data_IF_826670104555
#
_entry.id   IF_826670104555
#
_cell.length_a   1.000
_cell.length_b   1.000
_cell.length_c   1.000
_cell.angle_alpha   90.00
_cell.angle_beta   90.00
_cell.angle_gamma   90.00
#
_symmetry.space_group_name_H-M   'P 1'
#
loop_
_entity.id
_entity.type
_entity.pdbx_description
1 polymer ?
#
# COMPACT_ATOMS: atom_id res chain seq x y z
N UNK A 1 19.82 15.81 -6.03
CA UNK A 1 18.82 15.76 -4.41
C UNK A 1 19.80 14.87 -3.82
N UNK A 2 20.27 15.41 -2.94
CA UNK A 2 21.11 14.23 -1.60
C UNK A 2 20.20 12.83 -1.31
N UNK A 3 21.37 11.98 -1.70
CA UNK A 3 20.34 10.45 -0.94
C UNK A 3 19.57 10.21 0.21
N UNK A 4 20.34 11.13 0.96
CA UNK A 4 19.83 11.04 2.30
C UNK A 4 18.32 11.62 2.48
N UNK A 5 17.94 12.66 1.41
CA UNK A 5 16.86 13.27 1.27
C UNK A 5 15.70 12.46 0.59
N UNK A 6 16.27 12.02 -0.30
CA UNK A 6 15.18 11.50 -1.04
C UNK A 6 14.57 9.97 -0.36
N UNK A 7 15.99 8.65 0.47
CA UNK A 7 15.74 8.06 1.32
C UNK A 7 14.14 8.33 2.90
N UNK A 8 14.53 9.53 3.33
CA UNK A 8 13.46 9.87 4.02
C UNK A 8 12.30 10.39 3.56
N UNK A 9 12.32 11.12 2.71
CA UNK A 9 11.09 11.65 1.85
C UNK A 9 10.46 10.30 1.62
N UNK A 10 10.95 9.96 0.53
CA UNK A 10 10.05 7.84 0.07
C UNK A 10 9.96 6.88 1.47
N UNK A 11 11.24 7.15 2.48
CA UNK A 11 10.62 6.37 3.51
C UNK A 11 9.31 6.68 4.31
N UNK A 12 9.05 8.17 4.43
CA UNK A 12 8.37 8.85 5.58
C UNK A 12 6.76 8.57 4.80
N UNK A 13 6.76 8.50 3.93
CA UNK A 13 5.94 8.47 2.76
C UNK A 13 4.89 6.81 2.64
N UNK A 14 6.00 6.06 2.51
CA UNK A 14 5.50 4.61 2.42
C UNK A 14 4.97 4.24 4.09
N UNK A 15 5.90 4.79 5.36
CA UNK A 15 5.70 4.45 6.75
C UNK A 15 3.88 5.03 6.67
N UNK A 16 3.84 6.00 6.56
CA UNK A 16 2.66 6.88 6.19
C UNK A 16 1.29 6.05 6.17
N UNK A 17 1.89 5.58 4.66
CA UNK A 17 0.45 5.48 3.44
C UNK A 17 0.38 3.49 3.71
N UNK A 18 1.59 2.84 4.19
CA UNK A 18 1.10 1.26 4.45
C UNK A 18 1.02 1.17 5.80
N UNK A 19 1.28 2.13 6.84
CA UNK A 19 0.53 2.64 8.50
C UNK A 19 -0.83 2.93 8.58
N UNK A 20 -1.42 3.23 7.59
CA UNK A 20 -2.88 3.84 7.33
C UNK A 20 -3.65 2.56 7.05
N UNK A 21 -3.06 1.81 6.08
CA UNK A 21 -4.01 0.33 5.77
C UNK A 21 -3.93 -0.48 6.65
N UNK A 22 -2.64 -0.46 7.15
CA UNK A 22 -2.03 -1.91 8.59
C UNK A 22 -2.79 -1.64 9.61
N UNK A 23 -3.88 -0.41 10.19
CA UNK A 23 -4.13 0.07 11.41
C UNK A 23 -5.49 0.11 10.72
N UNK A 24 -6.24 0.22 9.65
CA UNK A 24 -7.66 1.12 8.94
C UNK A 24 -7.58 0.03 8.26
N UNK A 25 -7.67 -0.96 8.50
CA UNK A 25 -8.13 -2.56 7.69
C UNK A 25 -9.97 -2.65 7.41
N UNK A 26 -10.72 -1.76 8.25
CA UNK A 26 -12.38 -1.68 7.85
C UNK A 26 -12.70 -1.11 6.52
N UNK A 27 -11.66 0.18 6.65
CA UNK A 27 -11.65 1.32 5.86
C UNK A 27 -11.40 0.66 4.20
N UNK A 28 -10.10 0.02 4.81
CA UNK A 28 -9.41 -0.05 3.30
C UNK A 28 -10.00 -1.52 2.79
N UNK A 29 -11.04 -2.09 3.92
CA UNK A 29 -11.53 -3.69 3.34
C UNK A 29 -12.55 -3.25 2.38
N UNK A 30 -13.11 -2.06 3.19
CA UNK A 30 -14.55 -1.61 2.38
C UNK A 30 -14.40 -0.95 1.03
N UNK A 31 -13.20 -0.20 0.81
CA UNK A 31 -12.90 0.52 -0.31
C UNK A 31 -12.37 -0.85 -1.38
N UNK A 32 -11.25 -1.57 -0.96
CA UNK A 32 -11.34 -2.45 -1.72
C UNK A 32 -12.37 -3.52 -2.10
N UNK A 33 -13.16 -3.48 -1.85
CA UNK A 33 -15.09 -4.60 -1.87
C UNK A 33 -15.15 -3.35 -3.26
N UNK A 34 -15.44 -2.03 -2.75
CA UNK A 34 -15.51 -1.14 -3.86
C UNK A 34 -15.27 -1.10 -5.25
N UNK A 35 -14.29 -1.27 -4.94
CA UNK A 35 -13.18 -0.78 -6.19
C UNK A 35 -13.34 -2.46 -6.88
N UNK A 36 -13.60 -3.35 -6.56
CA UNK A 36 -13.86 -4.74 -6.65
C UNK A 36 -15.14 -4.75 -7.73
N UNK A 37 -15.98 -4.42 -7.30
CA UNK A 37 -17.22 -3.83 -6.97
C UNK A 37 -17.32 -3.18 -8.81
N UNK A 38 -17.22 -2.21 -8.62
CA UNK A 38 -16.85 -1.35 -9.75
C UNK A 38 -16.08 -2.31 -11.42
N UNK A 39 -15.04 -2.69 -10.90
CA UNK A 39 -14.22 -3.04 -11.97
C UNK A 39 -15.15 -4.45 -12.54
N UNK A 40 -15.58 -5.35 -11.81
CA UNK A 40 -16.76 -6.36 -12.00
C UNK A 40 -17.50 -5.66 -12.96
N UNK A 41 -18.23 -4.72 -12.61
CA UNK A 41 -19.62 -4.17 -13.43
C UNK A 41 -18.59 -3.79 -14.76
N UNK A 42 -17.63 -3.44 -15.14
CA UNK A 42 -17.16 -2.45 -16.05
C UNK A 42 -16.53 -4.00 -17.05
N UNK A 43 -15.92 -5.14 -16.50
CA UNK A 43 -15.87 -6.25 -17.17
C UNK A 43 -17.26 -7.16 -17.60
N UNK A 44 -17.67 -6.63 -16.81
CA UNK A 44 -19.26 -7.36 -17.02
C UNK A 44 -20.15 -6.91 -18.16
N UNK A 45 -19.65 -5.56 -18.43
CA UNK A 45 -20.45 -4.78 -19.37
C UNK A 45 -19.39 -4.54 -20.76
N UNK A 46 -18.18 -4.74 -20.56
CA UNK A 46 -17.03 -4.89 -21.41
C UNK A 46 -16.81 -6.25 -22.53
N UNK A 47 -17.22 -7.11 -21.85
CA UNK A 47 -16.58 -8.46 -22.13
C UNK A 47 -17.67 -9.90 -22.19
N UNK A 48 -19.04 -9.22 -21.44
CA UNK A 48 -20.12 -10.27 -21.37
C UNK A 48 -19.77 -11.05 -20.11
N UNK A 49 -18.63 -11.01 -19.52
CA UNK A 49 -18.27 -12.23 -18.67
C UNK A 49 -19.14 -12.16 -17.24
N UNK A 50 -20.08 -12.93 -16.81
CA UNK A 50 -21.25 -12.97 -15.72
C UNK A 50 -20.64 -13.85 -14.57
N UNK A 51 -19.52 -13.76 -15.01
CA UNK A 51 -18.77 -15.21 -13.27
C UNK A 51 -18.52 -14.46 -12.45
N UNK A 52 -18.93 -14.58 -11.04
CA UNK A 52 -18.67 -14.41 -9.94
C UNK A 52 -17.74 -13.30 -10.08
N UNK A 53 -17.34 -12.23 -9.58
CA UNK A 53 -16.15 -11.55 -9.19
C UNK A 53 -14.77 -12.33 -8.23
N UNK A 54 -14.53 -12.59 -9.20
CA UNK A 54 -12.80 -13.51 -8.37
C UNK A 54 -12.02 -12.59 -7.59
N UNK A 55 -11.96 -12.93 -6.07
CA UNK A 55 -11.62 -12.56 -5.09
C UNK A 55 -10.00 -13.10 -4.61
N UNK A 56 -9.34 -12.20 -5.64
CA UNK A 56 -8.21 -12.08 -6.12
C UNK A 56 -6.99 -11.84 -4.75
N UNK A 57 -7.42 -10.70 -3.78
CA UNK A 57 -6.81 -10.67 -2.54
C UNK A 57 -7.83 -10.19 -1.14
N UNK A 58 -8.10 -10.78 -0.20
CA UNK A 58 -8.64 -10.75 1.27
C UNK A 58 -8.29 -9.82 1.99
N UNK A 59 -9.24 -8.80 3.00
CA UNK A 59 -8.86 -7.86 3.38
C UNK A 59 -7.63 -8.40 4.15
N UNK A 60 -7.24 -9.76 4.54
CA UNK A 60 -5.94 -9.57 5.38
C UNK A 60 -4.71 -9.89 4.85
N UNK A 61 -5.22 -10.19 3.14
CA UNK A 61 -3.71 -10.63 2.57
C UNK A 61 -3.68 -8.50 2.21
N UNK A 62 -4.34 -7.57 1.97
CA UNK A 62 -4.13 -6.42 1.93
C UNK A 62 -3.92 -5.30 2.87
N UNK A 63 -3.90 -5.74 4.34
CA UNK A 63 -3.23 -5.68 5.19
C UNK A 63 -1.62 -6.20 5.67
N UNK A 64 -1.44 -7.23 4.78
CA UNK A 64 -0.11 -7.50 5.21
C UNK A 64 0.55 -7.04 4.12
N UNK A 65 0.04 -6.30 3.24
CA UNK A 65 0.54 -5.74 1.88
C UNK A 65 1.17 -4.41 2.67
N UNK A 66 -0.13 -3.41 3.36
CA UNK A 66 0.05 -2.74 3.94
C UNK A 66 1.24 -2.79 5.06
N UNK A 67 1.34 -3.69 6.13
CA UNK A 67 2.09 -3.53 6.47
C UNK A 67 3.92 -3.88 6.09
N UNK A 68 3.62 -4.80 5.35
CA UNK A 68 4.75 -4.98 4.47
C UNK A 68 6.00 -4.11 4.09
N UNK A 69 4.73 -2.74 3.55
CA UNK A 69 5.08 -1.67 2.83
C UNK A 69 5.52 -0.38 3.70
N UNK A 70 4.61 -0.55 5.41
CA UNK A 70 5.02 0.62 6.49
C UNK A 70 6.64 -0.29 7.10
N UNK A 71 6.89 -1.08 7.27
CA UNK A 71 8.22 -2.14 7.36
C UNK A 71 9.21 -1.50 6.40
N UNK A 72 9.07 -1.66 4.76
CA UNK A 72 9.98 -1.00 4.07
C UNK A 72 10.46 0.33 4.45
N UNK A 73 9.00 1.23 4.30
CA UNK A 73 9.04 2.23 4.57
C UNK A 73 10.09 2.73 6.22
N UNK A 74 9.90 2.15 7.63
CA UNK A 74 10.99 2.49 8.38
C UNK A 74 12.61 1.82 8.23
N UNK A 75 12.33 0.81 7.11
CA UNK A 75 13.87 0.71 7.08
C UNK A 75 14.44 1.60 6.15
N UNK A 76 13.71 2.82 5.16
CA UNK A 76 14.58 3.14 4.40
C UNK A 76 14.67 4.20 5.39
N UNK A 77 13.65 4.74 6.02
CA UNK A 77 13.58 6.22 6.94
C UNK A 77 14.79 6.00 7.80
N UNK A 78 15.22 4.63 7.91
CA UNK A 78 16.20 4.49 9.14
C UNK A 78 17.58 4.47 8.86
N UNK A 79 17.57 3.93 7.42
CA UNK A 79 18.80 4.23 6.60
C UNK A 79 19.46 5.19 6.57
N UNK A 80 18.42 6.84 5.91
CA UNK A 80 18.51 7.43 5.41
C UNK A 80 18.67 8.57 6.67
N UNK A 81 18.34 8.01 8.03
CA UNK A 81 18.98 8.48 9.54
C UNK A 81 19.99 8.17 9.40
N UNK A 82 20.44 7.41 9.18
CA UNK A 82 22.22 6.98 9.43
C UNK A 82 22.83 7.63 8.50
N UNK A 83 22.95 7.80 6.72
CA UNK A 83 23.66 8.31 5.99
C UNK A 83 23.32 9.59 6.46
N UNK A 84 22.19 10.82 7.15
CA UNK A 84 22.07 11.70 7.71
C UNK A 84 23.68 11.77 8.78
N UNK A 85 23.56 11.17 9.84
CA UNK A 85 23.95 11.09 10.77
C UNK A 85 25.55 10.46 10.64
N UNK A 86 26.09 9.81 9.71
CA UNK A 86 27.57 9.30 9.46
C UNK A 86 27.96 10.73 8.41
N UNK A 87 27.65 11.58 8.22
CA UNK A 87 28.22 12.97 7.40
C UNK A 87 28.18 12.74 5.83
N UNK A 88 26.96 12.57 5.51
CA UNK A 88 27.11 12.57 4.20
C UNK A 88 26.92 14.55 3.61
#
# INVERSE_FOLDING_TARGET
MPVFLFLLLFGLSAVMSGGWVAFDIRGSSAALEAYQERNHELRTTAVGNFTPPDKWITALGYRVLGGSIALAGVFLTLVGVAELVSGG
#
